data_IF_489327901734
#
_entry.id   IF_489327901734
#
_cell.length_a   1.000
_cell.length_b   1.000
_cell.length_c   1.000
_cell.angle_alpha   90.00
_cell.angle_beta   90.00
_cell.angle_gamma   90.00
#
_symmetry.space_group_name_H-M   'P 1'
#
loop_
_entity.id
_entity.type
_entity.pdbx_description
1 polymer ?
#
# COMPACT_ATOMS: atom_id res chain seq x y z
N UNK A 1 -58.42 -36.54 -5.91
CA UNK A 1 -58.42 -37.02 -4.93
C UNK A 1 -57.12 -37.85 -5.33
N UNK A 2 -56.01 -36.99 -5.21
CA UNK A 2 -54.59 -37.46 -5.55
C UNK A 2 -54.30 -38.16 -4.37
N UNK A 3 -53.25 -39.36 -5.41
CA UNK A 3 -52.19 -40.29 -4.21
C UNK A 3 -51.92 -41.12 -6.01
N UNK A 4 -50.61 -40.41 -6.19
CA UNK A 4 -49.89 -41.63 -7.43
C UNK A 4 -48.46 -40.92 -6.39
N UNK A 5 -47.59 -41.86 -5.77
CA UNK A 5 -46.51 -42.19 -5.52
C UNK A 5 -45.63 -42.27 -6.45
N UNK A 6 -44.87 -41.49 -6.84
CA UNK A 6 -43.67 -41.66 -7.44
C UNK A 6 -42.30 -42.60 -6.69
N UNK A 7 -42.24 -43.68 -7.17
CA UNK A 7 -41.13 -44.41 -6.75
C UNK A 7 -39.92 -43.70 -7.17
N UNK A 8 -38.44 -44.35 -6.20
CA UNK A 8 -37.22 -43.24 -6.60
C UNK A 8 -36.14 -43.77 -7.51
N UNK A 9 -35.66 -42.62 -8.15
CA UNK A 9 -34.80 -42.89 -9.29
C UNK A 9 -33.94 -41.71 -9.14
N UNK A 10 -32.99 -41.68 -8.78
CA UNK A 10 -31.72 -41.02 -9.43
C UNK A 10 -30.58 -40.42 -8.21
N UNK A 11 -30.53 -41.46 -7.05
CA UNK A 11 -29.00 -41.54 -6.82
C UNK A 11 -27.90 -42.21 -7.82
N UNK A 12 -27.58 -41.05 -8.68
CA UNK A 12 -26.19 -41.87 -9.36
C UNK A 12 -24.92 -40.90 -8.49
N UNK A 13 -24.98 -42.07 -7.67
CA UNK A 13 -23.64 -41.76 -6.99
C UNK A 13 -22.37 -40.93 -6.97
N UNK A 14 -22.20 -40.00 -6.45
CA UNK A 14 -21.02 -39.03 -6.53
C UNK A 14 -20.01 -39.42 -6.38
N UNK A 15 -19.81 -40.67 -6.52
CA UNK A 15 -18.57 -41.75 -6.64
C UNK A 15 -18.27 -42.31 -8.07
N UNK A 16 -19.22 -42.20 -8.97
CA UNK A 16 -19.07 -42.15 -10.36
C UNK A 16 -18.59 -41.06 -11.14
N UNK A 17 -18.94 -40.04 -10.70
CA UNK A 17 -17.92 -38.75 -10.91
C UNK A 17 -16.75 -38.27 -10.20
N UNK A 18 -16.45 -38.86 -9.30
CA UNK A 18 -15.00 -38.90 -8.37
C UNK A 18 -14.25 -39.89 -9.47
N UNK A 19 -14.72 -41.27 -10.08
CA UNK A 19 -14.01 -42.12 -10.92
C UNK A 19 -13.84 -41.27 -12.01
N UNK A 20 -14.74 -41.02 -12.78
CA UNK A 20 -14.61 -40.21 -13.85
C UNK A 20 -13.51 -39.04 -14.09
N UNK A 21 -13.57 -37.92 -12.64
CA UNK A 21 -12.59 -37.16 -12.87
C UNK A 21 -10.97 -38.13 -12.87
N UNK A 22 -10.54 -38.75 -12.23
CA UNK A 22 -9.44 -39.56 -11.74
C UNK A 22 -8.65 -40.41 -13.04
N UNK A 23 -9.94 -40.78 -13.60
CA UNK A 23 -9.78 -41.57 -14.91
C UNK A 23 -9.18 -41.13 -15.75
N UNK A 24 -9.09 -40.04 -16.03
CA UNK A 24 -9.30 -38.81 -17.69
C UNK A 24 -7.45 -38.11 -17.29
N UNK A 25 -6.81 -38.10 -16.64
CA UNK A 25 -5.39 -37.37 -16.21
C UNK A 25 -4.26 -38.65 -16.28
N UNK A 26 -4.16 -39.72 -17.15
CA UNK A 26 -3.42 -41.19 -17.17
C UNK A 26 -3.00 -40.90 -18.62
N UNK A 27 -2.71 -39.94 -18.89
CA UNK A 27 -1.49 -40.17 -20.68
C UNK A 27 -1.18 -39.14 -21.07
N UNK A 28 0.17 -39.07 -21.08
CA UNK A 28 0.69 -37.83 -21.52
C UNK A 28 2.44 -37.88 -20.90
N UNK A 29 2.81 -39.05 -20.66
CA UNK A 29 4.42 -38.99 -21.13
C UNK A 29 4.64 -38.30 -22.27
N UNK A 30 6.00 -37.62 -22.12
CA UNK A 30 7.27 -37.57 -22.95
C UNK A 30 8.39 -37.93 -23.21
N UNK A 31 9.28 -38.86 -23.17
CA UNK A 31 10.37 -39.65 -23.21
C UNK A 31 11.47 -38.63 -23.66
N UNK A 32 12.55 -39.08 -22.57
CA UNK A 32 13.85 -38.61 -22.31
C UNK A 32 14.59 -37.66 -23.66
N UNK A 33 15.33 -36.94 -23.27
CA UNK A 33 16.80 -36.50 -23.85
C UNK A 33 18.12 -36.67 -22.85
N UNK A 34 18.63 -37.26 -22.82
CA UNK A 34 19.95 -37.59 -22.04
C UNK A 34 21.35 -36.72 -21.71
N UNK A 35 21.12 -36.58 -19.80
CA UNK A 35 22.88 -35.87 -19.78
C UNK A 35 23.64 -36.57 -19.96
N UNK A 36 24.62 -36.22 -20.70
CA UNK A 36 25.95 -36.70 -21.53
C UNK A 36 26.95 -36.60 -19.98
N UNK A 37 27.23 -37.11 -19.40
CA UNK A 37 28.87 -37.05 -18.37
C UNK A 37 30.10 -37.58 -19.28
N UNK A 38 30.93 -36.46 -18.56
CA UNK A 38 32.48 -36.94 -19.04
C UNK A 38 32.85 -36.40 -20.11
N UNK A 39 34.16 -35.46 -20.12
CA UNK A 39 35.56 -36.09 -19.36
C UNK A 39 35.81 -34.53 -18.52
N UNK A 40 36.72 -34.93 -17.48
CA UNK A 40 37.68 -33.94 -16.77
C UNK A 40 38.48 -34.22 -18.35
N UNK A 41 39.45 -33.11 -18.46
CA UNK A 41 40.66 -33.34 -19.41
C UNK A 41 41.02 -31.89 -18.90
N UNK A 42 42.63 -32.07 -17.91
CA UNK A 42 43.33 -31.67 -17.65
C UNK A 42 44.39 -31.36 -19.08
N UNK A 43 44.48 -30.45 -19.65
CA UNK A 43 45.68 -30.47 -20.74
C UNK A 43 46.00 -28.61 -20.29
N UNK A 44 47.47 -28.81 -20.33
CA UNK A 44 48.17 -27.42 -20.40
C UNK A 44 48.28 -26.99 -22.09
N UNK A 45 47.82 -25.51 -22.37
CA UNK A 45 48.73 -25.42 -23.38
C UNK A 45 50.04 -24.48 -22.79
N UNK A 46 51.09 -24.40 -22.89
CA UNK A 46 52.14 -23.57 -23.22
C UNK A 46 52.02 -23.13 -24.52
N UNK A 47 51.59 -21.68 -25.32
CA UNK A 47 51.70 -21.24 -26.38
C UNK A 47 51.51 -19.42 -26.10
N UNK A 48 52.34 -18.97 -26.40
CA UNK A 48 52.35 -17.79 -27.08
C UNK A 48 51.77 -16.49 -26.63
N UNK A 49 52.21 -15.42 -25.93
CA UNK A 49 51.81 -13.70 -26.01
C UNK A 49 51.79 -13.58 -27.40
N UNK A 50 50.64 -13.67 -27.82
CA UNK A 50 50.27 -12.70 -29.16
C UNK A 50 49.56 -11.64 -28.61
N UNK A 51 50.30 -10.32 -28.24
CA UNK A 51 49.97 -9.26 -28.00
C UNK A 51 48.45 -8.63 -29.38
N UNK A 52 47.34 -9.15 -28.79
CA UNK A 52 45.88 -8.92 -29.52
C UNK A 52 45.33 -7.28 -28.67
N UNK A 53 45.34 -6.54 -29.39
CA UNK A 53 44.48 -5.03 -28.57
C UNK A 53 43.36 -5.17 -28.11
N UNK A 54 42.97 -5.72 -27.04
CA UNK A 54 41.90 -6.12 -26.35
C UNK A 54 41.50 -4.13 -26.67
N UNK A 55 40.75 -3.78 -27.18
CA UNK A 55 39.64 -2.68 -26.66
C UNK A 55 39.48 -3.48 -25.34
N UNK A 56 39.26 -2.55 -24.17
CA UNK A 56 38.69 -2.85 -22.95
C UNK A 56 37.62 -2.22 -22.84
N UNK A 57 37.20 -3.11 -23.10
CA UNK A 57 35.12 -2.65 -23.07
C UNK A 57 35.53 -2.52 -21.55
N UNK A 58 35.03 -1.45 -21.32
CA UNK A 58 34.65 -1.24 -19.75
C UNK A 58 33.70 -0.53 -19.24
N UNK A 59 32.91 -1.55 -17.88
CA UNK A 59 31.36 -0.83 -18.28
C UNK A 59 31.93 -0.08 -16.80
N UNK A 60 31.18 0.99 -16.85
CA UNK A 60 30.70 1.45 -15.69
C UNK A 60 29.63 1.27 -14.67
N UNK A 61 30.11 0.91 -13.27
CA UNK A 61 29.29 0.19 -12.51
C UNK A 61 29.35 1.17 -11.40
N UNK A 62 28.19 1.66 -11.09
CA UNK A 62 27.60 2.65 -9.76
C UNK A 62 27.64 1.56 -8.29
N UNK A 63 28.59 1.74 -7.58
CA UNK A 63 28.14 0.77 -6.43
C UNK A 63 27.52 1.29 -5.49
N UNK A 64 27.16 0.97 -4.08
CA UNK A 64 26.59 1.35 -3.38
C UNK A 64 26.07 2.37 -2.85
N UNK A 65 27.29 2.82 -2.79
CA UNK A 65 28.02 4.23 -2.07
C UNK A 65 28.17 5.18 -3.19
N UNK A 66 27.29 5.26 -4.27
CA UNK A 66 27.36 6.18 -5.36
C UNK A 66 28.87 6.38 -6.11
N UNK A 67 29.68 5.70 -6.13
CA UNK A 67 31.10 5.91 -7.01
C UNK A 67 30.71 5.10 -8.07
N UNK A 68 30.95 5.53 -9.22
CA UNK A 68 31.27 4.57 -10.46
C UNK A 68 32.51 4.49 -11.02
N UNK A 69 32.88 3.52 -10.47
CA UNK A 69 33.71 2.50 -10.74
C UNK A 69 33.91 1.71 -12.19
N UNK A 70 35.07 1.55 -13.18
CA UNK A 70 34.90 1.23 -14.44
C UNK A 70 35.71 -0.31 -13.92
N UNK A 71 35.15 -1.38 -13.90
CA UNK A 71 35.52 -2.53 -14.17
C UNK A 71 35.72 -3.22 -15.44
N UNK A 72 36.60 -4.28 -15.66
CA UNK A 72 36.31 -5.14 -16.86
C UNK A 72 35.72 -6.32 -17.11
N UNK A 73 35.23 -6.27 -18.67
CA UNK A 73 33.96 -6.88 -18.73
C UNK A 73 33.83 -8.36 -18.43
N UNK A 74 34.67 -8.90 -18.25
CA UNK A 74 35.01 -9.83 -16.86
C UNK A 74 33.90 -9.83 -16.16
N UNK A 75 33.91 -9.42 -15.36
CA UNK A 75 33.36 -9.33 -14.30
C UNK A 75 32.19 -8.73 -13.67
N UNK A 76 31.72 -7.59 -15.06
CA UNK A 76 30.60 -7.36 -14.72
C UNK A 76 29.59 -8.36 -14.88
N UNK A 77 29.26 -9.29 -15.10
CA UNK A 77 28.42 -10.63 -14.98
C UNK A 77 28.45 -10.86 -14.05
N UNK A 78 29.29 -11.45 -13.17
CA UNK A 78 29.78 -11.86 -11.68
C UNK A 78 29.09 -10.84 -11.03
N UNK A 79 28.88 -9.42 -11.11
CA UNK A 79 28.61 -8.71 -10.14
C UNK A 79 26.84 -8.61 -10.57
N UNK A 80 26.89 -8.61 -11.39
CA UNK A 80 25.48 -8.11 -12.00
C UNK A 80 24.71 -9.70 -11.51
N UNK A 81 25.17 -10.73 -11.44
CA UNK A 81 24.87 -12.00 -11.21
C UNK A 81 24.30 -11.89 -9.48
N UNK A 82 25.53 -11.64 -8.95
CA UNK A 82 25.68 -11.40 -7.65
C UNK A 82 24.43 -10.27 -6.95
N UNK A 83 24.22 -9.20 -7.49
CA UNK A 83 23.37 -8.45 -7.15
C UNK A 83 21.71 -8.97 -7.54
N UNK A 84 21.77 -9.61 -8.73
CA UNK A 84 20.14 -10.33 -9.10
C UNK A 84 19.93 -11.69 -7.82
N UNK A 85 21.23 -12.08 -7.35
CA UNK A 85 21.11 -13.09 -6.35
C UNK A 85 20.80 -12.35 -4.96
N UNK A 86 21.21 -12.08 -4.96
CA UNK A 86 21.16 -10.59 -3.50
C UNK A 86 19.30 -10.55 -3.80
N UNK A 87 18.98 -9.31 -4.85
CA UNK A 87 17.72 -8.86 -4.89
C UNK A 87 16.39 -9.96 -4.94
N UNK A 88 16.90 -11.49 -5.63
CA UNK A 88 15.82 -12.38 -5.74
C UNK A 88 15.99 -13.33 -3.99
N UNK A 89 16.79 -13.33 -3.62
CA UNK A 89 16.99 -13.56 -2.11
C UNK A 89 16.22 -12.51 -1.22
N UNK A 90 16.31 -11.55 -1.55
CA UNK A 90 15.79 -10.55 -0.52
C UNK A 90 14.15 -10.55 -0.68
N UNK A 91 13.81 -10.64 -2.15
CA UNK A 91 11.95 -10.55 -2.66
C UNK A 91 11.78 -12.06 -2.11
N UNK A 92 12.20 -13.23 -2.07
CA UNK A 92 12.21 -14.49 -1.53
C UNK A 92 11.43 -14.75 0.05
N UNK A 93 12.58 -13.90 0.60
CA UNK A 93 12.35 -13.51 2.15
C UNK A 93 11.26 -12.92 2.68
N UNK A 94 11.20 -11.69 1.60
CA UNK A 94 9.93 -10.74 2.11
C UNK A 94 8.57 -11.66 1.68
N UNK A 95 8.61 -12.44 0.30
CA UNK A 95 7.15 -13.06 0.52
C UNK A 95 7.26 -14.12 1.43
N UNK A 96 8.35 -15.20 2.13
CA UNK A 96 8.54 -15.83 3.12
C UNK A 96 7.52 -15.55 4.43
N UNK A 97 8.15 -14.22 4.73
CA UNK A 97 8.03 -13.26 5.92
C UNK A 97 5.91 -12.90 5.32
N UNK A 98 5.57 -12.29 4.82
CA UNK A 98 4.43 -12.00 3.99
C UNK A 98 3.33 -13.33 4.39
N UNK A 99 3.98 -14.34 3.22
CA UNK A 99 3.49 -15.76 3.98
C UNK A 99 3.07 -16.63 5.04
N UNK A 100 4.42 -16.25 5.72
CA UNK A 100 3.84 -16.72 7.40
C UNK A 100 3.18 -15.49 8.15
N UNK A 101 3.52 -14.56 7.89
CA UNK A 101 2.27 -13.39 8.87
C UNK A 101 0.79 -13.52 8.43
N UNK A 102 0.33 -13.90 7.13
CA UNK A 102 -0.68 -14.39 6.92
C UNK A 102 -1.42 -15.80 7.18
N UNK A 103 -0.15 -16.87 7.16
CA UNK A 103 -0.97 -18.26 8.20
C UNK A 103 -0.76 -18.00 9.28
N UNK A 104 0.10 -17.36 10.19
CA UNK A 104 -0.27 -17.04 11.75
C UNK A 104 -1.67 -16.15 11.76
N UNK A 105 -1.60 -15.28 11.12
CA UNK A 105 -3.37 -14.58 10.93
C UNK A 105 -4.36 -15.44 11.05
N UNK A 106 -4.00 -15.86 9.98
CA UNK A 106 -5.48 -17.47 9.41
C UNK A 106 -5.22 -18.25 10.64
N UNK A 107 -4.53 -18.87 10.81
CA UNK A 107 -4.29 -19.79 12.23
C UNK A 107 -5.22 -19.53 13.26
N UNK A 108 -4.30 -18.00 13.80
CA UNK A 108 -4.80 -17.64 14.84
C UNK A 108 -6.94 -17.31 15.05
N UNK A 109 -7.43 -16.91 13.85
CA UNK A 109 -8.60 -16.57 13.46
C UNK A 109 -9.51 -17.90 13.65
N UNK A 110 -8.61 -19.00 13.06
CA UNK A 110 -9.40 -20.43 12.41
C UNK A 110 -9.53 -21.02 14.26
N UNK A 111 -8.90 -20.70 14.88
CA UNK A 111 -8.30 -21.30 16.65
C UNK A 111 -9.36 -20.24 17.32
N UNK A 112 -9.50 -18.78 17.13
CA UNK A 112 -10.79 -18.47 17.93
C UNK A 112 -12.34 -18.36 17.65
N UNK A 113 -12.45 -19.41 16.38
CA UNK A 113 -13.70 -19.87 15.54
C UNK A 113 -14.40 -20.83 15.80
N UNK A 114 -13.55 -21.99 15.95
CA UNK A 114 -13.93 -23.36 16.43
C UNK A 114 -13.94 -23.14 18.10
N UNK A 115 -12.72 -23.47 18.57
CA UNK A 115 -12.01 -23.67 20.20
C UNK A 115 -13.19 -22.45 20.98
N UNK A 116 -13.45 -21.14 20.51
CA UNK A 116 -14.45 -20.02 21.45
C UNK A 116 -15.62 -20.59 21.48
N UNK A 117 -16.29 -20.87 20.33
CA UNK A 117 -17.34 -21.34 19.89
C UNK A 117 -17.81 -22.45 20.96
N UNK A 118 -16.57 -23.40 21.11
CA UNK A 118 -17.36 -24.81 21.90
C UNK A 118 -17.11 -24.35 23.60
N UNK A 119 -15.67 -23.84 23.86
CA UNK A 119 -15.97 -23.30 25.08
C UNK A 119 -16.99 -22.36 25.76
N UNK A 120 -17.77 -21.65 24.77
CA UNK A 120 -18.89 -20.94 25.18
C UNK A 120 -19.96 -21.78 25.27
N UNK A 121 -19.97 -22.60 24.73
CA UNK A 121 -21.29 -23.40 24.85
C UNK A 121 -21.08 -24.39 26.00
N UNK A 122 -20.09 -24.64 26.36
CA UNK A 122 -19.37 -25.53 27.41
C UNK A 122 -19.46 -24.61 28.60
N UNK A 123 -19.32 -23.36 28.44
CA UNK A 123 -19.86 -22.30 29.60
C UNK A 123 -21.11 -22.06 29.90
N UNK A 124 -21.83 -21.93 29.32
CA UNK A 124 -23.38 -21.79 29.17
C UNK A 124 -24.29 -23.13 29.19
N UNK A 125 -23.17 -24.40 29.70
CA UNK A 125 -23.99 -25.74 30.21
C UNK A 125 -23.91 -25.73 31.38
N UNK A 126 -22.21 -24.97 31.97
CA UNK A 126 -22.04 -25.44 33.35
C UNK A 126 -22.70 -23.98 34.18
N UNK A 127 -22.71 -23.43 33.71
CA UNK A 127 -24.03 -21.62 33.84
C UNK A 127 -25.32 -22.52 34.26
N UNK A 128 -25.73 -22.89 33.33
CA UNK A 128 -27.34 -23.65 33.21
C UNK A 128 -27.11 -24.76 34.29
N UNK A 129 -26.40 -25.18 34.54
CA UNK A 129 -25.84 -26.19 35.84
C UNK A 129 -26.60 -25.93 37.47
N UNK A 130 -25.41 -24.71 37.26
CA UNK A 130 -24.95 -23.48 38.60
C UNK A 130 -26.34 -22.95 38.85
N UNK A 131 -27.31 -22.72 37.99
CA UNK A 131 -28.31 -21.55 38.17
C UNK A 131 -29.41 -22.32 38.43
N UNK A 132 -29.12 -24.10 38.38
CA UNK A 132 -30.45 -25.18 39.12
C UNK A 132 -30.23 -25.23 40.47
N UNK A 133 -28.73 -24.93 41.07
CA UNK A 133 -28.31 -25.09 42.45
C UNK A 133 -28.46 -23.64 42.63
N UNK A 134 -28.97 -22.56 42.33
CA UNK A 134 -28.57 -21.18 42.89
C UNK A 134 -30.27 -20.98 43.30
N UNK A 135 -31.05 -21.81 41.98
CA UNK A 135 -32.47 -21.18 42.35
C UNK A 135 -33.37 -22.46 43.98
N UNK A 136 -32.48 -23.24 44.13
CA UNK A 136 -32.71 -24.10 44.72
C UNK A 136 -33.16 -23.81 46.38
N UNK A 137 -34.22 -24.25 47.01
CA UNK A 137 -34.47 -23.52 48.59
C UNK A 137 -33.85 -24.81 49.77
N UNK A 138 -32.47 -24.14 49.54
CA UNK A 138 -31.76 -24.93 50.81
C UNK A 138 -32.30 -25.12 52.28
N UNK A 139 -32.63 -24.03 52.65
CA UNK A 139 -33.51 -24.06 53.68
C UNK A 139 -33.88 -25.28 54.14
N UNK A 140 -35.25 -25.83 53.19
CA UNK A 140 -35.52 -26.47 53.34
C UNK A 140 -34.96 -27.99 52.84
N UNK A 141 -34.20 -27.92 52.48
CA UNK A 141 -32.76 -29.51 51.40
C UNK A 141 -32.15 -29.58 53.17
N UNK A 142 -31.82 -28.59 53.91
CA UNK A 142 -31.35 -28.38 54.85
C UNK A 142 -31.61 -29.22 55.90
N UNK A 143 -33.04 -28.94 56.48
CA UNK A 143 -33.78 -29.57 57.21
C UNK A 143 -34.60 -30.87 57.03
N UNK A 144 -34.85 -31.33 55.35
CA UNK A 144 -34.80 -32.61 54.55
C UNK A 144 -33.71 -33.83 54.82
N UNK A 145 -32.63 -33.12 54.59
CA UNK A 145 -31.10 -33.93 54.66
C UNK A 145 -30.01 -33.20 54.55
N UNK A 146 -29.56 -32.28 55.41
CA UNK A 146 -28.08 -32.21 55.93
C UNK A 146 -26.55 -32.37 54.75
N UNK A 147 -26.83 -33.95 55.03
CA UNK A 147 -25.62 -34.21 54.21
C UNK A 147 -25.95 -34.15 52.72
N UNK A 148 -26.95 -34.12 52.57
CA UNK A 148 -27.41 -33.96 50.90
C UNK A 148 -26.76 -32.45 50.50
N UNK A 149 -27.37 -31.86 51.18
CA UNK A 149 -27.30 -30.16 50.88
C UNK A 149 -25.72 -29.59 50.90
N UNK A 150 -25.05 -30.65 52.25
CA UNK A 150 -23.60 -30.03 51.89
C UNK A 150 -22.84 -30.70 50.80
N UNK A 151 -23.52 -31.93 49.97
CA UNK A 151 -22.87 -32.17 48.64
C UNK A 151 -23.14 -31.81 47.52
N UNK A 152 -24.68 -30.68 47.25
CA UNK A 152 -24.74 -29.88 46.41
C UNK A 152 -24.03 -28.56 46.74
N UNK A 153 -23.61 -28.37 47.71
CA UNK A 153 -22.71 -26.95 48.07
C UNK A 153 -21.33 -27.48 47.47
N UNK A 154 -20.79 -28.17 47.27
CA UNK A 154 -19.66 -28.48 46.99
C UNK A 154 -19.30 -28.45 45.58
N UNK A 155 -20.76 -29.33 44.63
CA UNK A 155 -20.92 -29.71 43.48
C UNK A 155 -21.00 -28.26 43.06
N UNK A 156 -22.04 -27.59 43.93
CA UNK A 156 -22.42 -25.62 43.25
C UNK A 156 -20.73 -24.81 43.19
N UNK A 157 -19.94 -25.19 44.37
CA UNK A 157 -18.83 -24.48 44.61
C UNK A 157 -17.67 -25.02 43.61
N UNK A 158 -17.84 -25.96 42.88
CA UNK A 158 -17.00 -26.49 41.77
C UNK A 158 -17.44 -26.12 40.51
N UNK A 159 -18.58 -26.26 40.19
CA UNK A 159 -19.37 -25.02 39.17
C UNK A 159 -19.11 -24.09 38.92
N UNK A 160 -19.05 -23.32 39.96
CA UNK A 160 -18.44 -22.09 40.30
C UNK A 160 -16.95 -21.64 39.94
N UNK A 161 -15.69 -22.89 40.38
CA UNK A 161 -14.44 -22.57 39.69
C UNK A 161 -14.74 -22.94 38.57
N UNK A 162 -15.19 -24.26 37.68
CA UNK A 162 -15.37 -24.52 36.58
C UNK A 162 -15.39 -23.47 35.72
N UNK A 163 -16.73 -22.51 35.87
CA UNK A 163 -17.30 -21.44 35.22
C UNK A 163 -16.28 -20.33 35.41
N UNK A 164 -15.53 -20.06 36.29
CA UNK A 164 -13.95 -19.19 36.71
C UNK A 164 -13.13 -19.33 35.67
N UNK A 165 -12.89 -20.37 35.66
CA UNK A 165 -11.71 -21.14 34.77
C UNK A 165 -12.25 -21.54 33.47
N UNK A 166 -13.30 -21.70 32.54
CA UNK A 166 -13.37 -21.45 31.21
C UNK A 166 -13.66 -20.17 31.01
N UNK A 167 -14.03 -19.36 31.55
CA UNK A 167 -14.15 -17.47 31.71
C UNK A 167 -12.46 -17.40 31.25
N UNK A 168 -11.96 -17.44 32.00
CA UNK A 168 -9.94 -17.26 32.08
C UNK A 168 -9.27 -17.80 30.87
N UNK A 169 -10.46 -18.94 30.49
CA UNK A 169 -9.82 -19.59 29.29
C UNK A 169 -10.15 -19.08 28.24
N UNK A 170 -11.84 -18.82 27.93
CA UNK A 170 -11.56 -18.01 26.42
C UNK A 170 -11.19 -16.68 26.78
N UNK A 171 -11.20 -15.73 27.57
CA UNK A 171 -10.71 -14.51 27.65
C UNK A 171 -9.33 -14.82 27.61
N UNK A 172 -8.25 -15.58 27.53
CA UNK A 172 -7.02 -15.82 27.61
C UNK A 172 -7.26 -16.15 25.38
N UNK A 173 -7.81 -16.94 24.82
CA UNK A 173 -7.95 -17.27 23.63
C UNK A 173 -8.31 -15.92 22.53
N UNK A 174 -9.22 -15.04 23.08
CA UNK A 174 -9.37 -13.54 22.70
C UNK A 174 -8.05 -12.33 22.87
N UNK A 175 -7.59 -12.81 23.82
CA UNK A 175 -6.15 -11.93 23.82
C UNK A 175 -5.71 -12.31 23.12
N UNK A 176 -5.53 -13.54 22.55
CA UNK A 176 -3.97 -14.08 21.87
C UNK A 176 -4.56 -13.36 20.61
N UNK A 177 -5.61 -13.87 20.06
CA UNK A 177 -6.37 -13.64 18.52
C UNK A 177 -6.50 -11.85 18.76
N UNK A 178 -6.06 -11.52 19.61
CA UNK A 178 -6.43 -10.09 19.14
C UNK A 178 -4.86 -9.38 19.15
N UNK A 179 -3.94 -9.87 19.81
CA UNK A 179 -2.53 -9.92 19.64
C UNK A 179 -1.98 -10.35 18.02
N UNK A 180 -2.59 -11.72 18.03
CA UNK A 180 -2.06 -11.77 16.46
C UNK A 180 -2.54 -11.00 15.70
N UNK A 181 -4.04 -10.39 15.49
CA UNK A 181 -4.12 -9.07 14.90
C UNK A 181 -3.59 -8.02 14.66
N UNK A 182 -3.62 -7.84 15.98
CA UNK A 182 -2.99 -6.56 16.12
C UNK A 182 -1.37 -6.21 15.60
N UNK A 183 -0.43 -7.61 15.72
CA UNK A 183 0.72 -7.86 14.91
C UNK A 183 0.57 -7.99 13.85
N UNK A 184 -0.34 -8.74 13.37
CA UNK A 184 -0.69 -8.75 11.31
C UNK A 184 -1.10 -7.26 10.90
N UNK A 185 -1.76 -7.06 11.64
CA UNK A 185 -2.15 -4.86 11.11
C UNK A 185 -0.54 -4.06 10.95
N UNK A 186 0.35 -4.28 12.11
CA UNK A 186 1.47 -3.85 12.07
C UNK A 186 2.42 -4.19 10.76
N UNK A 187 2.64 -5.54 11.10
CA UNK A 187 3.37 -5.89 9.67
C UNK A 187 2.81 -5.70 8.16
N UNK A 188 1.72 -5.81 7.73
CA UNK A 188 0.70 -5.01 6.73
C UNK A 188 1.14 -3.41 6.68
N UNK A 189 0.80 -2.74 7.78
CA UNK A 189 1.25 -0.86 8.00
C UNK A 189 2.25 -0.99 7.61
N UNK A 190 3.38 -1.66 8.02
CA UNK A 190 5.31 -1.47 8.13
C UNK A 190 5.55 -1.97 6.36
N UNK A 191 4.97 -3.11 5.65
CA UNK A 191 5.09 -3.51 4.44
C UNK A 191 4.57 -2.62 3.43
N UNK A 192 3.57 -1.80 3.63
CA UNK A 192 2.61 -0.88 3.16
C UNK A 192 3.67 0.66 3.10
N UNK A 193 3.98 0.92 4.30
CA UNK A 193 5.12 2.05 4.54
C UNK A 193 6.11 1.83 3.68
N UNK A 194 7.19 0.80 3.72
CA UNK A 194 7.95 0.21 2.75
C UNK A 194 7.87 0.43 1.33
N UNK A 195 7.02 0.10 0.69
CA UNK A 195 6.05 0.13 -0.66
C UNK A 195 5.79 1.68 -1.44
N UNK A 196 5.46 2.20 -0.27
CA UNK A 196 4.98 3.53 0.12
C UNK A 196 6.05 4.41 -0.63
N UNK A 197 7.56 3.91 0.28
CA UNK A 197 7.99 5.20 0.17
C UNK A 197 8.97 4.75 -1.22
N UNK A 198 9.32 3.17 -1.66
CA UNK A 198 9.51 2.89 -2.80
C UNK A 198 8.76 3.59 -3.99
N UNK A 199 7.64 3.78 -3.83
CA UNK A 199 6.86 4.43 -4.85
C UNK A 199 7.05 6.24 -5.08
N UNK A 200 7.03 6.61 -3.86
CA UNK A 200 7.00 8.09 -3.82
C UNK A 200 8.17 8.96 -3.17
N UNK A 201 9.39 7.86 -3.22
CA UNK A 201 10.90 8.64 -2.01
C UNK A 201 10.50 8.97 -0.82
N UNK A 202 11.36 10.01 -0.47
CA UNK A 202 11.30 10.47 0.96
C UNK A 202 10.06 11.08 1.20
N UNK A 203 9.44 10.73 2.39
CA UNK A 203 8.26 11.32 3.21
C UNK A 203 8.74 11.79 4.66
N UNK A 204 8.10 13.14 4.32
CA UNK A 204 9.05 13.77 5.46
C UNK A 204 7.89 13.81 6.69
N UNK A 205 8.72 13.84 8.27
CA UNK A 205 7.40 14.29 9.31
C UNK A 205 6.12 15.11 8.76
N UNK A 206 5.97 16.51 8.41
CA UNK A 206 5.74 17.16 7.82
C UNK A 206 4.54 16.48 6.82
N UNK A 207 4.85 16.04 5.63
CA UNK A 207 4.13 15.13 4.73
C UNK A 207 3.06 13.97 5.15
N UNK A 208 3.79 13.26 6.75
CA UNK A 208 2.92 12.05 7.30
C UNK A 208 1.55 13.22 8.04
N UNK A 209 2.40 14.35 8.65
CA UNK A 209 1.07 15.26 9.56
C UNK A 209 -0.14 15.84 8.01
N UNK A 210 0.68 15.64 7.20
CA UNK A 210 -0.62 16.22 6.27
C UNK A 210 -1.41 15.33 6.08
N UNK A 211 -0.72 14.28 4.95
CA UNK A 211 -2.01 12.41 4.89
C UNK A 211 -2.96 12.19 6.14
N UNK A 212 -2.38 12.45 7.56
CA UNK A 212 -3.25 12.32 8.43
C UNK A 212 -4.44 13.31 8.45
N UNK A 213 -4.22 14.33 8.35
CA UNK A 213 -5.41 16.06 7.91
C UNK A 213 -5.99 15.32 6.77
N UNK A 214 -5.49 14.80 5.88
CA UNK A 214 -6.43 14.41 4.76
C UNK A 214 -7.26 13.18 4.85
N UNK A 215 -6.82 12.69 5.98
CA UNK A 215 -7.62 11.20 5.84
C UNK A 215 -8.85 11.67 7.22
N UNK A 216 -8.50 12.49 8.16
CA UNK A 216 -9.71 12.98 9.24
C UNK A 216 -10.35 13.84 8.19
N UNK A 217 -9.87 14.67 7.29
CA UNK A 217 -11.46 15.54 6.59
C UNK A 217 -12.09 14.69 6.00
N UNK A 218 -11.74 13.32 5.70
CA UNK A 218 -12.77 12.36 4.90
C UNK A 218 -13.37 11.69 5.83
N UNK A 219 -13.35 12.01 6.88
CA UNK A 219 -14.25 11.14 8.07
C UNK A 219 -13.57 10.02 8.33
N UNK A 220 -12.18 9.54 8.09
CA UNK A 220 -11.61 8.26 8.19
C UNK A 220 -10.60 8.44 9.58
N UNK A 221 -10.73 7.77 10.76
CA UNK A 221 -9.61 7.80 11.56
C UNK A 221 -8.30 7.08 11.43
N UNK A 222 -7.23 7.95 12.20
CA UNK A 222 -5.95 6.84 11.77
C UNK A 222 -5.80 5.55 11.99
N UNK A 223 -6.49 5.08 13.07
CA UNK A 223 -6.71 3.80 13.59
C UNK A 223 -7.43 2.80 12.09
N UNK A 224 -8.53 3.34 11.59
CA UNK A 224 -9.01 2.37 10.42
C UNK A 224 -8.01 3.18 9.29
N UNK A 225 -7.21 3.37 9.13
CA UNK A 225 -6.34 4.25 7.45
C UNK A 225 -5.35 3.17 7.88
N UNK A 226 -4.65 3.04 8.99
CA UNK A 226 -3.62 2.11 9.15
C UNK A 226 -4.46 0.94 9.06
N UNK A 227 -5.46 0.16 9.60
CA UNK A 227 -5.91 -0.94 9.67
C UNK A 227 -6.74 -1.73 8.30
N UNK A 228 -7.31 -0.46 7.72
CA UNK A 228 -8.01 -1.27 6.30
C UNK A 228 -7.63 -0.94 5.26
N UNK A 229 -6.61 0.41 5.08
CA UNK A 229 -6.05 0.79 3.83
C UNK A 229 -4.64 0.73 4.18
N UNK A 230 -4.16 -0.96 4.54
CA UNK A 230 -2.47 -0.93 4.46
C UNK A 230 -2.07 -1.54 2.89
N UNK A 231 -1.81 -0.82 2.00
CA UNK A 231 -1.49 -0.89 1.06
C UNK A 231 -0.75 0.14 0.40
N UNK A 232 0.26 0.11 0.20
CA UNK A 232 1.51 1.18 -0.61
C UNK A 232 0.61 2.32 -1.48
N UNK A 233 -0.15 1.59 -2.55
CA UNK A 233 -0.57 2.58 -3.46
C UNK A 233 -2.02 3.90 -2.29
N UNK A 234 -2.60 2.97 -1.81
CA UNK A 234 -3.21 3.66 -0.72
C UNK A 234 -2.50 5.27 -0.29
N UNK A 235 -1.53 4.84 0.36
CA UNK A 235 -0.68 5.88 0.78
C UNK A 235 -0.41 6.66 0.19
N UNK A 236 0.38 6.25 -1.23
CA UNK A 236 0.74 7.00 -2.47
C UNK A 236 -0.34 7.86 -2.84
N UNK A 237 -1.80 7.35 -2.70
CA UNK A 237 -2.71 8.83 -3.78
C UNK A 237 -3.03 9.75 -2.62
N UNK A 238 -3.08 9.44 -1.19
CA UNK A 238 -3.47 10.15 0.17
C UNK A 238 -2.23 11.19 0.31
N UNK A 239 -1.00 10.70 0.10
CA UNK A 239 0.17 11.65 -0.28
C UNK A 239 -0.04 12.68 -1.33
N UNK A 240 -0.61 11.76 -2.28
CA UNK A 240 -0.61 13.35 -3.51
C UNK A 240 -1.94 13.90 -3.60
N UNK A 241 -3.06 13.70 -2.52
CA UNK A 241 -4.33 14.32 -1.83
C UNK A 241 -3.74 15.50 -1.39
N UNK A 242 -3.08 14.95 -0.27
CA UNK A 242 -2.53 16.02 0.89
C UNK A 242 -1.26 16.76 0.04
N UNK A 243 -0.55 16.79 -0.97
CA UNK A 243 0.07 17.62 -2.15
C UNK A 243 -1.18 18.22 -2.83
N UNK A 244 -1.72 18.21 -3.11
CA UNK A 244 -2.32 18.90 -4.02
C UNK A 244 -3.87 20.15 -3.07
N UNK A 245 -3.76 19.16 -1.82
CA UNK A 245 -4.40 20.46 -1.04
C UNK A 245 -3.54 21.24 -0.68
N UNK A 246 -2.25 21.11 -0.48
CA UNK A 246 -1.52 22.38 -0.04
C UNK A 246 -1.16 22.51 -1.28
N UNK A 247 -1.36 22.89 -2.35
CA UNK A 247 -1.24 23.48 -3.27
C UNK A 247 -2.29 24.74 -3.38
N UNK A 248 -3.22 23.97 -3.50
CA UNK A 248 -4.72 24.64 -3.58
C UNK A 248 -5.44 25.59 -2.69
N UNK A 249 -4.50 25.51 -1.64
CA UNK A 249 -4.74 26.38 0.03
C UNK A 249 -3.71 27.42 -0.13
N UNK A 250 -2.53 27.21 -1.25
CA UNK A 250 -1.42 28.18 -1.19
C UNK A 250 -1.94 28.95 -2.65
N UNK A 251 -2.48 28.94 -3.39
CA UNK A 251 -3.08 29.33 -4.67
C UNK A 251 -3.28 30.73 -4.96
N UNK A 252 -4.44 30.97 -3.84
CA UNK A 252 -4.81 32.85 -3.29
C UNK A 252 -3.18 33.49 -3.63
N UNK A 253 -2.25 32.69 -2.32
CA UNK A 253 -1.35 33.56 -1.56
C UNK A 253 0.07 33.55 -2.84
N UNK A 254 -0.22 32.88 -3.62
CA UNK A 254 0.60 32.38 -5.04
C UNK A 254 0.25 33.33 -5.96
N UNK A 255 -0.91 33.61 -5.92
CA UNK A 255 -1.48 34.65 -7.22
C UNK A 255 -0.90 35.81 -6.29
N UNK A 256 -1.39 36.26 -4.95
CA UNK A 256 -1.21 37.56 -5.05
C UNK A 256 0.05 38.38 -4.81
N UNK A 257 1.27 37.06 -4.46
CA UNK A 257 2.53 37.26 -4.68
C UNK A 257 3.05 37.98 -5.68
N UNK A 258 2.41 36.57 -7.13
CA UNK A 258 2.90 37.30 -8.09
C UNK A 258 2.01 38.59 -9.35
N UNK A 259 1.21 38.84 -8.45
CA UNK A 259 0.63 40.05 -8.49
C UNK A 259 1.09 41.34 -8.05
N UNK A 260 1.91 41.24 -6.96
CA UNK A 260 2.89 42.15 -6.69
C UNK A 260 4.31 42.13 -6.90
N UNK A 261 4.81 41.21 -7.89
CA UNK A 261 5.84 41.21 -8.81
C UNK A 261 6.26 42.17 -9.25
N UNK A 262 7.17 43.10 -9.07
CA UNK A 262 7.43 44.14 -10.03
C UNK A 262 7.58 43.41 -11.70
N UNK A 263 7.44 45.13 -12.74
CA UNK A 263 7.07 44.41 -13.92
C UNK A 263 8.66 43.95 -14.37
N UNK A 264 8.61 42.93 -14.96
CA UNK A 264 10.66 42.42 -15.94
C UNK A 264 10.32 43.81 -16.68
N UNK A 265 11.22 44.17 -16.25
CA UNK A 265 12.04 44.99 -17.19
C UNK A 265 13.05 44.08 -18.03
N UNK A 266 12.34 43.44 -19.49
CA UNK A 266 13.39 43.25 -20.18
C UNK A 266 14.34 43.91 -19.99
N UNK A 267 15.63 43.43 -20.03
CA UNK A 267 17.33 44.17 -20.39
C UNK A 267 16.93 44.54 -22.10
N UNK A 268 17.02 45.63 -22.13
CA UNK A 268 16.96 46.39 -23.51
C UNK A 268 15.72 46.88 -24.51
N UNK A 269 14.62 46.93 -23.21
CA UNK A 269 13.25 47.25 -23.63
C UNK A 269 12.50 48.83 -23.29
N UNK A 270 14.09 49.38 -22.87
CA UNK A 270 13.83 50.53 -22.37
C UNK A 270 14.65 52.26 -23.60
N UNK A 271 14.27 52.14 -24.65
CA UNK A 271 14.16 53.40 -25.38
C UNK A 271 12.82 53.45 -25.70
N UNK A 272 12.24 54.41 -24.70
CA UNK A 272 10.84 55.17 -24.30
C UNK A 272 10.74 55.90 -25.67
N UNK A 273 9.97 55.88 -26.79
CA UNK A 273 10.51 56.42 -28.20
C UNK A 273 10.16 57.99 -27.45
N UNK A 274 11.17 58.69 -28.30
CA UNK A 274 11.14 60.21 -27.62
C UNK A 274 9.85 60.95 -27.90
N UNK A 275 9.57 61.96 -27.04
CA UNK A 275 8.42 63.04 -26.73
C UNK A 275 8.28 63.39 -28.25
N UNK A 276 9.26 63.93 -29.09
CA UNK A 276 9.47 64.04 -30.23
C UNK A 276 8.85 62.79 -31.19
N UNK A 277 9.57 61.84 -31.69
CA UNK A 277 8.97 60.99 -32.09
C UNK A 277 7.31 60.53 -31.82
N UNK A 278 7.27 60.29 -30.38
CA UNK A 278 5.22 60.59 -30.31
C UNK A 278 4.89 61.40 -31.08
N UNK A 279 5.12 62.47 -30.89
CA UNK A 279 4.29 64.27 -32.17
C UNK A 279 4.49 63.98 -32.90
N UNK A 280 5.56 63.04 -33.55
CA UNK A 280 5.75 63.37 -34.98
C UNK A 280 4.64 61.83 -35.83
N UNK A 281 4.83 60.90 -34.76
CA UNK A 281 3.48 59.83 -35.57
C UNK A 281 2.28 60.13 -35.16
N UNK A 282 1.93 60.68 -34.02
CA UNK A 282 0.52 61.29 -33.86
C UNK A 282 -0.10 62.19 -34.85
N UNK A 283 1.06 63.00 -35.29
CA UNK A 283 0.90 64.18 -36.52
C UNK A 283 0.45 63.05 -38.02
N UNK A 284 1.29 62.66 -38.15
CA UNK A 284 1.82 61.72 -39.60
C UNK A 284 -0.10 60.67 -39.20
N UNK A 285 -0.33 60.31 -38.14
CA UNK A 285 -1.91 59.48 -38.35
C UNK A 285 -2.69 60.59 -38.63
N UNK A 286 -2.96 61.92 -37.82
CA UNK A 286 -3.99 62.66 -37.97
C UNK A 286 -3.96 63.40 -38.97
N UNK A 287 -2.81 63.51 -39.94
CA UNK A 287 -2.71 63.53 -41.63
C UNK A 287 -3.27 62.38 -42.30
N UNK A 288 -2.94 61.72 -41.96
CA UNK A 288 -3.82 60.29 -42.86
C UNK A 288 -5.27 59.94 -42.68
N UNK A 289 -5.83 60.14 -40.80
CA UNK A 289 -6.74 60.15 -40.87
C UNK A 289 -7.80 61.59 -41.54
N UNK A 290 -7.21 62.53 -41.65
CA UNK A 290 -8.05 63.71 -42.19
C UNK A 290 -8.42 63.66 -43.87
N UNK A 291 -9.21 63.75 -43.77
CA UNK A 291 -10.29 63.53 -45.11
C UNK A 291 -10.70 64.58 -46.14
N UNK A 292 -10.56 66.40 -45.40
CA UNK A 292 -10.78 67.55 -45.98
C UNK A 292 -9.05 68.13 -45.91
N UNK A 293 -9.23 69.17 -47.03
CA UNK A 293 -8.26 69.81 -46.99
C UNK A 293 -7.74 70.97 -46.13
N UNK A 294 -8.50 71.36 -45.94
CA UNK A 294 -8.72 72.64 -44.67
C UNK A 294 -8.09 72.00 -43.57
N UNK A 295 -8.61 70.75 -43.20
CA UNK A 295 -8.35 69.99 -41.67
C UNK A 295 -6.73 69.59 -41.44
N UNK A 296 -6.42 69.53 -42.45
CA UNK A 296 -4.72 69.63 -42.90
C UNK A 296 -4.38 70.47 -43.01
N UNK A 297 -4.28 71.71 -43.34
CA UNK A 297 -3.75 72.91 -43.18
C UNK A 297 -3.47 73.19 -41.51
N UNK A 298 -4.91 73.17 -40.64
CA UNK A 298 -4.88 73.20 -39.63
C UNK A 298 -4.23 72.86 -38.85
N UNK A 299 -4.35 71.51 -38.84
CA UNK A 299 -2.81 70.73 -38.21
C UNK A 299 -1.70 71.16 -38.38
N UNK A 300 -1.33 71.32 -39.97
CA UNK A 300 0.02 72.13 -39.81
C UNK A 300 0.18 73.60 -39.05
N UNK A 301 -0.45 74.30 -39.57
CA UNK A 301 -0.74 75.43 -38.45
C UNK A 301 -0.31 75.27 -37.05
N UNK A 302 -0.97 74.69 -36.65
CA UNK A 302 -0.84 74.13 -34.73
C UNK A 302 0.50 73.37 -34.53
N UNK A 303 1.12 72.78 -35.57
CA UNK A 303 2.12 72.02 -35.47
C UNK A 303 3.56 73.14 -35.65
N UNK A 304 3.11 74.55 -36.54
CA UNK A 304 3.72 75.41 -36.42
C UNK A 304 3.90 76.37 -35.40
N UNK A 305 2.88 76.64 -34.62
CA UNK A 305 2.43 77.38 -33.62
C UNK A 305 3.31 76.77 -32.06
N UNK A 306 3.29 75.35 -32.38
CA UNK A 306 3.43 74.82 -31.22
C UNK A 306 5.32 74.78 -30.68
N UNK A 307 5.89 74.84 -32.59
CA UNK A 307 7.25 74.93 -32.78
C UNK A 307 8.45 76.34 -32.59
N UNK A 308 7.01 77.65 -32.32
CA UNK A 308 7.82 78.76 -32.18
C UNK A 308 7.09 79.36 -31.06
N UNK A 309 6.75 78.16 -29.95
CA UNK A 309 6.76 79.04 -28.57
C UNK A 309 7.30 78.36 -27.79
#
# INVERSE_FOLDING_TARGET
MSTDTPTPESEVSIESRLTAAFAAEETGVPEAAPVETAPEASDEPTAEVEQEEVSEDVFEFEADDGTTVKLPAAVEKAVLRQKDYTQKTMQLAELQKAAQDRLQYAEAREQLSAAVLDDVTQLRSIESQLKQYQDADWPALYEANPGQALRFQQVMRDLEKQVSQKQQEINAKVQHVQQATQKHHQFQWESAEKGARQMIGDISAADNAAMLRTVESLGITPQEFKSRFADPRIIAMTHKAAKWDALQGQKASAVQKASQAPPVIKPGAANPMSAQSKQELNFRKAMKSSSSSQDRARLIEQRLADRFK
#
